data_IF_675021120926
#
_entry.id   IF_675021120926
#
_cell.length_a   1.000
_cell.length_b   1.000
_cell.length_c   1.000
_cell.angle_alpha   90.00
_cell.angle_beta   90.00
_cell.angle_gamma   90.00
#
_symmetry.space_group_name_H-M   'P 1'
#
loop_
_entity.id
_entity.type
_entity.pdbx_description
1 polymer ?
#
# COMPACT_ATOMS: atom_id res chain seq x y z
N UNK A 1 -24.82 15.53 -1.61
CA UNK A 1 -23.70 14.72 -2.30
C UNK A 1 -23.34 15.24 -3.52
N UNK A 2 -24.12 14.49 -3.84
CA UNK A 2 -24.31 14.25 -5.66
C UNK A 2 -24.47 15.33 -5.90
N UNK A 3 -25.55 16.01 -5.68
CA UNK A 3 -25.95 17.34 -6.23
C UNK A 3 -25.07 18.76 -5.29
N UNK A 4 -24.09 18.53 -4.83
CA UNK A 4 -22.98 19.18 -4.04
C UNK A 4 -23.55 20.04 -2.97
N UNK A 5 -25.05 19.92 -2.31
CA UNK A 5 -25.23 20.88 -1.56
C UNK A 5 -24.82 19.91 -0.05
N UNK A 6 -24.25 19.29 -0.01
CA UNK A 6 -23.52 18.46 1.29
C UNK A 6 -22.20 18.14 0.79
N UNK A 7 -21.24 18.57 1.83
CA UNK A 7 -19.87 18.74 1.90
C UNK A 7 -19.61 17.62 3.05
N UNK A 8 -18.69 16.90 3.00
CA UNK A 8 -18.51 16.08 3.76
C UNK A 8 -17.26 16.79 5.16
N UNK A 9 -17.64 16.63 6.60
CA UNK A 9 -16.76 17.61 7.83
C UNK A 9 -15.35 16.93 7.48
N UNK A 10 -14.96 17.69 8.34
CA UNK A 10 -13.44 17.64 8.41
C UNK A 10 -13.17 16.75 9.26
N UNK A 11 -12.36 15.62 8.89
CA UNK A 11 -12.21 14.22 9.70
C UNK A 11 -10.93 14.04 10.28
N UNK A 12 -10.90 13.99 11.76
CA UNK A 12 -9.95 13.18 12.29
C UNK A 12 -9.83 11.96 12.75
N UNK A 13 -8.85 11.09 11.89
CA UNK A 13 -8.92 9.72 11.93
C UNK A 13 -7.68 8.96 12.89
N UNK A 14 -8.58 7.84 13.65
CA UNK A 14 -7.01 7.17 14.28
C UNK A 14 -7.39 5.84 13.80
N UNK A 15 -6.05 4.98 13.85
CA UNK A 15 -6.70 3.44 13.67
C UNK A 15 -7.58 3.15 15.24
N UNK A 16 -8.17 1.95 14.61
CA UNK A 16 -9.08 1.48 16.10
C UNK A 16 -7.84 0.90 17.25
N UNK A 17 -6.93 0.39 16.74
CA UNK A 17 -6.20 0.26 17.78
C UNK A 17 -5.36 1.26 18.44
N UNK A 18 -5.52 2.71 18.38
CA UNK A 18 -5.18 3.82 19.03
C UNK A 18 -6.80 4.26 19.69
N UNK A 19 -7.96 3.58 19.41
CA UNK A 19 -9.00 4.37 20.00
C UNK A 19 -9.03 5.01 21.43
N UNK A 20 -8.43 4.48 22.99
CA UNK A 20 -8.18 5.81 23.76
C UNK A 20 -7.49 6.11 23.54
N UNK A 21 -7.01 6.86 22.56
CA UNK A 21 -6.24 8.15 22.69
C UNK A 21 -7.36 9.43 21.41
N UNK A 22 -8.16 8.68 20.30
CA UNK A 22 -9.24 9.46 19.77
C UNK A 22 -10.44 9.50 20.99
N UNK A 23 -10.57 8.40 21.82
CA UNK A 23 -11.81 9.01 23.14
C UNK A 23 -11.40 10.10 23.94
N UNK A 24 -9.97 10.20 23.97
CA UNK A 24 -9.30 11.28 24.59
C UNK A 24 -9.27 12.43 24.14
N UNK A 25 -9.15 12.95 23.05
CA UNK A 25 -9.21 13.52 22.17
C UNK A 25 -10.71 14.59 21.81
N UNK A 26 -11.76 13.55 22.14
CA UNK A 26 -13.04 13.33 22.12
C UNK A 26 -13.39 14.20 22.94
N UNK A 27 -13.08 13.52 24.14
CA UNK A 27 -13.26 13.95 24.96
C UNK A 27 -13.03 15.82 25.80
N UNK A 28 -11.67 15.78 25.44
CA UNK A 28 -11.58 17.13 25.85
C UNK A 28 -11.78 18.70 24.72
N UNK A 29 -13.14 18.14 24.22
CA UNK A 29 -13.65 18.45 22.65
C UNK A 29 -12.39 19.28 22.00
N UNK A 30 -11.58 18.58 22.01
CA UNK A 30 -10.17 19.19 20.69
C UNK A 30 -10.93 19.09 19.20
N UNK A 31 -11.75 18.72 18.70
CA UNK A 31 -12.05 18.04 17.19
C UNK A 31 -13.19 19.26 16.70
N UNK A 32 -13.09 19.61 16.16
CA UNK A 32 -13.92 19.68 14.45
C UNK A 32 -14.66 19.42 13.87
N UNK A 33 -15.60 18.54 13.37
CA UNK A 33 -16.11 17.84 12.52
C UNK A 33 -16.19 16.41 13.18
N UNK A 34 -15.86 15.55 12.98
CA UNK A 34 -16.14 14.17 12.68
C UNK A 34 -14.32 13.36 13.45
N UNK A 35 -14.49 13.25 14.41
CA UNK A 35 -13.85 11.58 14.85
C UNK A 35 -13.83 10.29 14.46
N UNK A 36 -13.29 9.47 13.49
CA UNK A 36 -13.19 8.44 12.72
C UNK A 36 -12.40 7.40 13.81
N UNK A 37 -12.68 6.13 13.87
CA UNK A 37 -12.04 4.89 13.54
C UNK A 37 -11.66 4.15 12.42
N UNK A 38 -10.56 4.09 12.17
CA UNK A 38 -10.13 3.27 10.78
C UNK A 38 -9.73 1.78 11.46
N UNK A 39 -10.43 0.94 10.19
CA UNK A 39 -10.40 -0.75 10.83
C UNK A 39 -9.17 -1.10 9.99
N UNK A 40 -7.69 -1.95 10.49
CA UNK A 40 -6.81 -1.88 9.29
C UNK A 40 -7.47 -3.03 8.18
N UNK A 41 -7.18 -3.07 7.16
CA UNK A 41 -7.35 -3.87 5.89
C UNK A 41 -6.64 -4.44 6.11
N UNK A 42 -6.97 -5.71 5.86
CA UNK A 42 -5.24 -7.37 5.02
C UNK A 42 -5.27 -6.61 3.70
N UNK A 43 -4.11 -6.82 2.93
CA UNK A 43 -3.68 -6.98 1.63
C UNK A 43 -5.10 -8.05 1.21
N UNK A 44 -5.51 -7.60 -0.29
CA UNK A 44 -6.39 -8.27 -1.13
C UNK A 44 -5.56 -8.82 -2.15
N UNK A 45 -5.60 -10.44 -1.84
CA UNK A 45 -4.97 -11.26 -2.11
C UNK A 45 -5.22 -11.51 -3.95
N UNK A 46 -6.33 -11.04 -4.18
CA UNK A 46 -6.49 -11.15 -5.73
C UNK A 46 -6.03 -9.48 -6.06
N UNK A 47 -5.85 -8.71 -5.41
CA UNK A 47 -5.26 -7.11 -5.87
C UNK A 47 -4.06 -7.30 -6.37
N UNK A 48 -3.63 -5.97 -7.04
CA UNK A 48 -2.28 -6.00 -7.58
C UNK A 48 -1.68 -5.20 -6.22
N UNK A 49 0.13 -5.22 -6.27
CA UNK A 49 0.93 -4.35 -5.21
C UNK A 49 1.74 -3.88 -5.98
N UNK A 50 1.93 -2.42 -5.87
CA UNK A 50 3.27 -2.03 -6.60
C UNK A 50 4.44 -1.50 -5.98
N UNK A 51 5.37 -2.14 -6.41
CA UNK A 51 6.51 -1.43 -5.45
C UNK A 51 7.76 -0.22 -6.35
N UNK A 52 7.26 0.65 -5.32
CA UNK A 52 8.59 1.78 -6.32
C UNK A 52 9.79 1.71 -6.13
N UNK A 53 10.28 1.62 -6.72
CA UNK A 53 12.20 1.21 -6.46
C UNK A 53 12.16 -0.42 -6.16
N UNK A 54 11.47 -0.93 -6.63
CA UNK A 54 10.94 -2.24 -6.85
C UNK A 54 12.06 -3.27 -7.51
N UNK A 55 12.77 -2.77 -7.87
CA UNK A 55 14.38 -3.68 -8.63
C UNK A 55 14.85 -4.18 -8.17
N UNK A 56 15.66 -2.84 -6.83
CA UNK A 56 16.85 -3.04 -6.27
C UNK A 56 16.51 -2.93 -4.48
N UNK A 57 17.67 -2.91 -3.80
CA UNK A 57 17.67 -2.99 -2.18
C UNK A 57 16.10 -3.37 -1.43
N UNK A 58 15.65 -2.56 -1.10
CA UNK A 58 14.97 -2.74 0.06
C UNK A 58 13.61 -3.04 -1.05
N UNK A 59 13.24 -2.83 -2.19
CA UNK A 59 11.93 -2.57 -2.79
C UNK A 59 11.89 -4.09 -3.15
N UNK A 60 13.73 -4.78 -3.47
CA UNK A 60 13.37 -5.93 -4.19
C UNK A 60 12.86 -6.85 -2.44
N UNK A 61 13.25 -6.96 -1.73
CA UNK A 61 13.61 -7.46 -0.99
C UNK A 61 12.09 -7.52 0.18
N UNK A 62 11.13 -6.47 -0.16
CA UNK A 62 10.08 -6.29 -0.04
C UNK A 62 9.10 -7.13 -0.63
N UNK A 63 9.24 -7.15 -1.70
CA UNK A 63 8.74 -7.67 -3.35
C UNK A 63 8.34 -9.42 -2.65
N UNK A 64 10.21 -9.63 -2.56
CA UNK A 64 9.92 -11.17 -2.37
C UNK A 64 9.05 -11.31 -1.29
N UNK A 65 9.49 -10.65 0.38
CA UNK A 65 8.50 -11.44 1.44
C UNK A 65 6.85 -11.38 1.12
N UNK A 66 6.23 -10.39 0.21
CA UNK A 66 5.05 -9.73 -0.45
C UNK A 66 4.60 -11.28 -0.99
N UNK A 67 5.27 -11.56 -2.20
CA UNK A 67 4.92 -12.78 -2.88
C UNK A 67 5.06 -14.31 -2.07
N UNK A 68 5.90 -14.32 -1.47
CA UNK A 68 6.46 -15.94 -0.62
C UNK A 68 5.79 -15.72 0.58
N UNK A 69 5.88 -14.69 1.79
CA UNK A 69 5.13 -14.89 3.23
C UNK A 69 3.93 -14.16 3.15
N UNK A 70 3.47 -13.48 2.47
CA UNK A 70 2.27 -12.35 2.19
C UNK A 70 1.15 -13.07 0.60
N UNK A 71 1.59 -14.04 -0.05
CA UNK A 71 0.36 -14.50 -1.17
C UNK A 71 0.33 -13.89 -1.86
N UNK A 72 0.77 -12.44 -1.97
CA UNK A 72 1.09 -11.57 -2.68
C UNK A 72 0.93 -12.77 -4.81
N UNK A 73 -0.06 -11.99 -5.43
CA UNK A 73 -0.08 -12.92 -6.31
C UNK A 73 0.11 -11.92 -7.66
N UNK A 74 0.11 -10.62 -7.78
CA UNK A 74 -0.12 -9.87 -8.64
C UNK A 74 0.71 -8.45 -8.42
N UNK A 75 2.12 -8.72 -8.65
CA UNK A 75 2.76 -7.05 -8.73
C UNK A 75 3.82 -6.28 -9.93
N UNK A 76 3.55 -5.53 -9.63
CA UNK A 76 4.30 -4.88 -10.49
C UNK A 76 5.59 -3.53 -9.52
N UNK A 77 6.39 -3.49 -10.18
CA UNK A 77 8.53 -3.63 -9.85
C UNK A 77 8.00 -1.89 -10.68
N UNK A 78 8.17 -1.30 -10.04
CA UNK A 78 8.63 0.36 -10.90
C UNK A 78 9.68 0.53 -10.32
N UNK A 79 10.79 1.03 -11.27
CA UNK A 79 11.46 1.92 -10.80
C UNK A 79 12.37 2.73 -12.35
N UNK A 80 13.06 4.11 -12.09
CA UNK A 80 13.06 4.49 -13.50
C UNK A 80 13.97 4.06 -14.98
N UNK A 81 14.65 2.85 -14.59
CA UNK A 81 15.35 2.01 -15.45
C UNK A 81 14.74 0.69 -15.96
N UNK A 82 13.33 0.44 -15.06
CA UNK A 82 12.54 -0.48 -15.27
C UNK A 82 13.09 -1.83 -15.68
N UNK A 83 12.88 -2.96 -16.36
CA UNK A 83 13.60 -4.08 -16.85
C UNK A 83 14.79 -3.56 -17.61
N UNK A 84 15.75 -2.41 -17.56
CA UNK A 84 16.85 -2.05 -17.72
C UNK A 84 17.60 -2.28 -16.28
N UNK A 85 16.97 -2.24 -15.41
CA UNK A 85 17.73 -2.15 -13.66
C UNK A 85 18.74 -3.65 -13.65
N UNK A 86 19.94 -3.05 -12.94
CA UNK A 86 20.27 -4.12 -12.94
C UNK A 86 19.67 -5.61 -11.78
N UNK A 87 19.48 -6.67 -12.47
CA UNK A 87 19.12 -7.91 -11.82
C UNK A 87 17.81 -7.69 -11.63
N UNK A 88 16.77 -7.01 -12.65
CA UNK A 88 15.55 -6.71 -12.56
C UNK A 88 14.91 -7.77 -13.51
N UNK A 89 15.23 -8.54 -14.32
CA UNK A 89 14.86 -9.77 -14.94
C UNK A 89 14.67 -10.91 -14.13
N UNK A 90 16.09 -11.33 -13.26
CA UNK A 90 16.54 -12.03 -12.40
C UNK A 90 15.26 -12.54 -11.64
N UNK A 91 15.00 -11.07 -10.54
CA UNK A 91 14.23 -10.79 -9.50
C UNK A 91 12.76 -11.16 -10.23
N UNK A 92 12.27 -10.80 -11.39
CA UNK A 92 10.81 -10.98 -11.94
C UNK A 92 10.84 -12.54 -11.90
N UNK A 93 11.99 -13.17 -12.36
CA UNK A 93 11.97 -14.53 -12.74
C UNK A 93 11.41 -14.95 -11.49
N UNK A 94 12.49 -15.18 -10.36
CA UNK A 94 12.40 -15.10 -9.16
C UNK A 94 10.85 -15.40 -8.30
N UNK A 95 10.41 -14.19 -8.25
CA UNK A 95 9.02 -13.86 -8.02
C UNK A 95 7.59 -14.73 -9.18
N UNK A 96 8.16 -15.28 -10.21
CA UNK A 96 7.43 -15.80 -11.21
C UNK A 96 7.47 -17.35 -10.88
N UNK A 97 8.54 -17.46 -10.43
CA UNK A 97 8.62 -19.16 -9.68
C UNK A 97 8.20 -19.00 -8.57
N UNK A 98 7.90 -18.09 -7.68
CA UNK A 98 6.90 -18.26 -6.57
C UNK A 98 5.25 -17.88 -7.10
N UNK A 99 5.54 -18.11 -8.11
CA UNK A 99 3.51 -18.17 -8.59
C UNK A 99 3.03 -17.29 -8.56
N UNK A 100 4.02 -15.58 -8.47
CA UNK A 100 3.51 -14.71 -8.98
C UNK A 100 3.68 -13.94 -10.56
N UNK A 101 2.30 -13.22 -10.56
CA UNK A 101 2.49 -12.55 -12.51
C UNK A 101 3.47 -11.10 -12.04
N UNK A 102 4.32 -10.96 -12.81
CA UNK A 102 4.82 -10.22 -12.42
C UNK A 102 5.07 -9.05 -13.58
N UNK A 103 5.12 -7.10 -12.99
CA UNK A 103 5.50 -6.73 -14.40
C UNK A 103 6.51 -5.50 -13.71
N UNK A 104 7.09 -5.64 -14.72
CA UNK A 104 8.49 -4.88 -14.52
C UNK A 104 8.52 -3.39 -15.27
N UNK A 105 8.31 -2.41 -14.39
CA UNK A 105 7.69 -0.86 -15.53
C UNK A 105 8.63 -0.03 -15.19
N UNK A 106 9.46 0.55 -16.49
CA UNK A 106 10.00 2.11 -16.53
C UNK A 106 9.32 3.47 -15.73
N UNK A 107 9.76 3.85 -14.61
CA UNK A 107 8.34 4.44 -14.40
C UNK A 107 9.08 5.27 -13.50
N UNK A 108 8.91 7.38 -14.07
CA UNK A 108 9.33 8.13 -13.33
C UNK A 108 7.74 8.82 -12.47
N UNK A 109 8.10 8.75 -11.11
CA UNK A 109 6.73 9.35 -10.42
C UNK A 109 6.67 9.98 -9.40
#
# INVERSE_FOLDING_TARGET
>A
FESGVLAPLSVAAWDVRQAPEAFRFLSQARHVGKVVLTVPVPLDPAGAVLVTGGTAGLGAVVARHLVVERGVRHVVLASRRGVESPGAEELAAELREHGASVSVEACDA
#
